data_IF_185898334384
#
_entry.id   IF_185898334384
#
_cell.length_a   1.000
_cell.length_b   1.000
_cell.length_c   1.000
_cell.angle_alpha   90.00
_cell.angle_beta   90.00
_cell.angle_gamma   90.00
#
_symmetry.space_group_name_H-M   'P 1'
#
loop_
_entity.id
_entity.type
_entity.pdbx_description
1 polymer ?
#
# COMPACT_ATOMS: atom_id res chain seq x y z
N UNK A 1 -5.10 22.94 19.42
CA UNK A 1 -4.26 22.41 19.21
C UNK A 1 -3.78 22.68 18.87
N UNK A 2 -4.33 22.30 18.35
CA UNK A 2 -3.84 21.68 17.91
C UNK A 2 -3.67 21.07 18.02
N UNK A 3 -3.48 21.49 17.83
CA UNK A 3 -2.94 20.27 16.94
C UNK A 3 -2.87 20.37 16.44
N UNK A 4 -2.74 20.62 16.34
CA UNK A 4 -2.08 20.13 15.96
C UNK A 4 -1.42 19.78 15.68
N UNK A 5 -1.47 19.98 15.72
CA UNK A 5 -0.89 19.71 14.98
C UNK A 5 -0.06 19.40 15.69
N UNK A 6 -0.10 19.05 15.62
CA UNK A 6 0.33 19.18 15.79
C UNK A 6 1.17 18.27 15.47
N UNK A 7 0.91 18.38 15.26
CA UNK A 7 1.67 17.21 14.89
C UNK A 7 2.37 17.17 15.05
N UNK A 8 2.69 17.62 14.33
CA UNK A 8 3.77 16.55 14.53
C UNK A 8 4.31 17.34 13.94
N UNK A 9 5.10 17.47 13.68
CA UNK A 9 6.07 17.63 12.98
C UNK A 9 7.14 17.55 14.28
N UNK A 10 7.88 16.64 13.86
CA UNK A 10 9.10 16.64 14.74
C UNK A 10 10.34 15.81 13.43
N UNK A 11 11.39 16.75 13.06
CA UNK A 11 12.43 16.58 12.57
C UNK A 11 13.12 15.82 12.87
N UNK A 12 13.49 15.73 14.21
CA UNK A 12 14.41 14.71 14.72
C UNK A 12 13.91 13.48 15.43
N UNK A 13 12.08 12.86 14.74
CA UNK A 13 11.56 11.94 15.47
C UNK A 13 12.28 10.69 14.53
N UNK A 14 11.81 9.48 15.19
CA UNK A 14 12.64 8.24 14.19
C UNK A 14 11.42 8.99 12.77
N UNK A 15 12.25 8.30 11.67
CA UNK A 15 11.89 8.42 10.21
C UNK A 15 10.10 7.52 10.16
N UNK A 16 9.55 8.10 9.19
CA UNK A 16 8.53 7.75 9.21
C UNK A 16 8.52 7.56 7.07
N UNK A 17 7.94 6.10 6.97
CA UNK A 17 8.16 5.36 6.07
C UNK A 17 6.75 5.78 4.92
N UNK A 18 7.30 5.67 3.55
CA UNK A 18 6.21 5.89 2.86
C UNK A 18 5.95 4.98 1.91
N UNK A 19 4.44 3.95 1.75
CA UNK A 19 4.28 2.73 0.98
C UNK A 19 3.03 3.17 -0.30
N UNK A 20 3.48 2.98 -0.60
CA UNK A 20 2.56 2.92 -1.85
C UNK A 20 2.18 1.66 -2.49
N UNK A 21 1.19 1.18 -2.93
CA UNK A 21 0.24 0.25 -2.97
C UNK A 21 -0.69 0.38 -3.98
N UNK A 22 -0.84 -0.68 -4.95
CA UNK A 22 -1.73 -0.94 -5.96
C UNK A 22 -1.90 -2.23 -6.06
N UNK A 23 -3.17 -2.22 -6.83
CA UNK A 23 -4.07 -3.41 -7.41
C UNK A 23 -4.75 -3.47 -8.33
N UNK A 24 -4.52 -4.50 -9.07
CA UNK A 24 -4.50 -4.59 -10.39
C UNK A 24 -5.35 -6.02 -11.00
N UNK A 25 -6.33 -5.90 -11.49
CA UNK A 25 -7.24 -7.43 -11.83
C UNK A 25 -6.64 -8.24 -12.96
N UNK A 26 -6.42 -9.28 -13.13
CA UNK A 26 -6.16 -9.73 -14.29
C UNK A 26 -7.13 -10.62 -15.11
N UNK A 27 -8.03 -10.55 -15.78
CA UNK A 27 -9.58 -11.18 -16.00
C UNK A 27 -9.36 -12.16 -17.09
N UNK A 28 -8.20 -12.35 -17.71
CA UNK A 28 -7.39 -13.22 -18.78
C UNK A 28 -6.93 -14.28 -17.95
N UNK A 29 -6.46 -14.11 -16.77
CA UNK A 29 -5.76 -14.95 -16.01
C UNK A 29 -6.27 -15.30 -14.47
N UNK A 30 -7.72 -14.98 -14.80
CA UNK A 30 -8.38 -14.96 -13.33
C UNK A 30 -7.55 -14.77 -11.87
N UNK A 31 -7.03 -13.84 -11.93
CA UNK A 31 -5.99 -13.49 -10.97
C UNK A 31 -5.72 -11.71 -11.01
N UNK A 32 -5.23 -11.52 -9.64
CA UNK A 32 -5.44 -10.28 -9.27
C UNK A 32 -3.72 -10.02 -9.18
N UNK A 33 -3.22 -9.13 -9.27
CA UNK A 33 -2.06 -8.49 -8.85
C UNK A 33 -1.90 -7.36 -7.92
N UNK A 34 -1.14 -7.55 -6.81
CA UNK A 34 -0.84 -6.57 -5.77
C UNK A 34 0.63 -6.08 -6.06
N UNK A 35 0.82 -4.94 -5.94
CA UNK A 35 2.38 -4.43 -5.74
C UNK A 35 2.53 -3.27 -4.62
N UNK A 36 4.22 -3.38 -4.34
CA UNK A 36 3.88 -2.45 -3.14
C UNK A 36 5.43 -1.65 -2.85
N UNK A 37 5.57 -0.49 -2.95
CA UNK A 37 7.45 -0.47 -2.32
C UNK A 37 7.13 0.68 -1.01
N UNK A 38 8.12 0.22 -0.53
CA UNK A 38 8.20 1.23 0.71
C UNK A 38 9.69 1.68 0.40
N UNK A 39 9.69 3.11 0.93
CA UNK A 39 11.02 4.30 1.22
C UNK A 39 10.72 4.69 2.45
N UNK A 40 11.77 5.42 2.86
CA UNK A 40 12.05 6.21 3.74
C UNK A 40 12.02 7.40 3.30
N UNK A 41 12.13 8.17 4.53
CA UNK A 41 12.01 10.05 4.09
C UNK A 41 13.27 10.71 3.40
N UNK A 42 14.19 10.00 2.85
CA UNK A 42 15.08 10.24 1.50
C UNK A 42 14.39 9.66 0.37
N UNK A 43 13.72 8.75 0.19
CA UNK A 43 13.18 8.19 -0.87
C UNK A 43 13.79 6.92 -1.33
N UNK A 44 14.80 6.33 -0.55
CA UNK A 44 15.42 5.25 -0.52
C UNK A 44 14.41 3.92 -0.39
N UNK A 45 14.32 2.78 -1.48
CA UNK A 45 13.76 1.89 -1.29
C UNK A 45 14.36 0.64 -0.22
N UNK A 46 13.19 0.19 0.86
CA UNK A 46 13.60 -0.51 1.68
C UNK A 46 13.09 -2.16 1.54
N UNK A 47 12.41 -2.05 0.75
CA UNK A 47 11.23 -2.72 0.23
C UNK A 47 10.44 -2.55 -0.78
N UNK A 48 10.32 -3.98 -1.59
CA UNK A 48 9.70 -3.65 -2.28
C UNK A 48 8.71 -5.33 -2.51
N UNK A 49 7.50 -5.60 -2.88
CA UNK A 49 6.88 -6.77 -3.17
C UNK A 49 5.93 -6.60 -4.52
N UNK A 50 6.07 -7.84 -5.04
CA UNK A 50 4.88 -7.99 -6.37
C UNK A 50 4.30 -9.53 -6.00
N UNK A 51 2.89 -9.16 -6.03
CA UNK A 51 2.06 -10.60 -5.45
C UNK A 51 1.29 -11.25 -6.58
N UNK A 52 1.08 -12.31 -6.38
CA UNK A 52 -0.59 -12.68 -7.72
C UNK A 52 -1.45 -13.92 -6.73
N UNK A 53 -2.31 -13.60 -6.79
CA UNK A 53 -3.45 -14.25 -5.96
C UNK A 53 -4.41 -15.11 -7.13
N UNK A 54 -4.77 -16.28 -7.12
CA UNK A 54 -5.48 -17.07 -8.04
C UNK A 54 -7.33 -16.62 -7.83
N UNK A 55 -7.47 -15.47 -7.87
CA UNK A 55 -8.84 -14.71 -7.61
C UNK A 55 -9.03 -13.57 -8.17
N UNK A 56 -10.62 -13.91 -9.12
CA UNK A 56 -10.55 -12.35 -10.07
C UNK A 56 -11.17 -11.50 -8.86
N UNK A 57 -10.54 -10.05 -8.43
CA UNK A 57 -11.71 -9.38 -7.32
C UNK A 57 -12.07 -8.28 -8.36
N UNK A 58 -13.02 -7.98 -7.92
CA UNK A 58 -13.64 -6.70 -8.55
C UNK A 58 -12.41 -5.77 -7.73
N UNK A 59 -12.81 -4.46 -8.47
CA UNK A 59 -12.05 -3.25 -8.59
C UNK A 59 -11.38 -2.82 -7.10
N UNK A 60 -12.38 -2.10 -6.47
CA UNK A 60 -12.34 -2.32 -5.38
C UNK A 60 -12.11 -2.93 -4.31
N UNK A 61 -12.59 -3.85 -4.30
CA UNK A 61 -12.14 -5.39 -3.74
C UNK A 61 -10.23 -5.37 -3.75
N UNK A 62 -10.12 -5.20 -5.21
CA UNK A 62 -8.32 -5.37 -5.01
C UNK A 62 -7.80 -4.32 -4.94
N UNK A 63 -8.35 -3.18 -4.01
CA UNK A 63 -7.17 -2.21 -3.84
C UNK A 63 -7.72 -2.33 -2.67
N UNK A 64 -8.34 -2.66 -1.79
CA UNK A 64 -8.29 -3.21 -0.61
C UNK A 64 -8.12 -4.41 0.12
N UNK A 65 -7.73 -5.16 -0.86
CA UNK A 65 -7.19 -6.59 0.05
C UNK A 65 -5.42 -6.52 -0.29
N UNK A 66 -5.29 -5.32 -1.50
CA UNK A 66 -3.73 -4.80 -1.64
C UNK A 66 -3.15 -4.08 -0.79
N UNK A 67 -3.87 -3.04 0.26
CA UNK A 67 -4.01 -2.61 1.46
C UNK A 67 -3.91 -3.35 2.68
N UNK A 68 -4.34 -4.03 2.40
CA UNK A 68 -4.80 -5.36 3.83
C UNK A 68 -3.66 -5.85 3.48
N UNK A 69 -2.89 -6.38 2.57
CA UNK A 69 -1.63 -7.15 2.44
C UNK A 69 -0.54 -6.57 2.96
N UNK A 70 -0.76 -5.52 2.50
CA UNK A 70 0.50 -4.56 2.67
C UNK A 70 0.68 -4.26 3.88
N UNK A 71 -0.39 -3.60 4.43
CA UNK A 71 -0.32 -3.45 6.01
C UNK A 71 -0.05 -4.37 6.91
N UNK A 72 0.06 -5.72 6.74
CA UNK A 72 0.08 -7.01 7.01
C UNK A 72 1.82 -7.06 7.02
N UNK A 73 2.47 -6.90 5.86
CA UNK A 73 3.70 -7.11 5.73
C UNK A 73 4.56 -6.07 6.29
N UNK A 74 3.85 -4.54 6.00
CA UNK A 74 5.14 -3.48 6.80
C UNK A 74 4.96 -3.92 8.43
N UNK A 75 3.63 -4.38 9.01
CA UNK A 75 3.52 -4.38 10.63
C UNK A 75 5.07 -5.94 10.83
N UNK A 76 5.24 -7.25 9.87
CA UNK A 76 5.99 -7.96 10.08
C UNK A 76 7.00 -7.49 9.83
N UNK A 77 7.56 -6.75 9.05
CA UNK A 77 8.71 -6.12 8.71
C UNK A 77 9.63 -4.91 9.82
N UNK A 78 8.17 -4.48 10.99
CA UNK A 78 8.98 -3.99 12.40
C UNK A 78 9.07 -2.69 11.12
N UNK A 79 7.90 -1.80 10.63
CA UNK A 79 7.29 -0.46 10.34
C UNK A 79 6.00 -0.44 10.79
N UNK A 80 6.21 0.74 11.66
CA UNK A 80 5.56 1.46 13.14
C UNK A 80 4.83 2.54 12.48
N UNK A 81 5.52 3.24 11.71
CA UNK A 81 4.92 4.77 11.63
C UNK A 81 5.27 4.78 10.05
N UNK A 82 3.62 4.79 10.00
CA UNK A 82 3.66 4.56 7.73
C UNK A 82 2.62 5.07 7.08
N UNK A 83 2.85 6.00 6.56
CA UNK A 83 2.32 6.80 5.73
C UNK A 83 1.72 5.71 4.42
N UNK A 84 0.61 4.93 4.30
CA UNK A 84 0.18 4.69 2.96
C UNK A 84 -0.13 5.24 2.10
N UNK A 85 0.21 5.11 0.89
CA UNK A 85 -0.88 6.02 -0.41
C UNK A 85 -1.25 5.09 -1.20
N UNK A 86 -2.17 5.50 -1.64
CA UNK A 86 -3.27 4.69 -3.09
C UNK A 86 -3.46 5.85 -3.88
N UNK A 87 -3.50 5.00 -5.32
CA UNK A 87 -4.38 6.02 -6.34
C UNK A 87 -5.79 6.10 -6.12
N UNK A 88 -6.25 5.02 -5.33
CA UNK A 88 -7.96 5.02 -5.38
C UNK A 88 -8.56 5.76 -4.05
N UNK A 89 -9.36 6.86 -5.27
CA UNK A 89 -9.87 8.19 -3.84
C UNK A 89 -10.99 7.27 -3.16
N UNK A 90 -11.87 5.95 -3.83
CA UNK A 90 -12.62 5.84 -3.02
C UNK A 90 -12.21 5.17 -1.92
N UNK A 91 -11.30 4.20 -1.97
CA UNK A 91 -10.56 3.52 -1.16
C UNK A 91 -10.11 4.42 0.20
N UNK A 92 -9.13 5.34 -0.21
CA UNK A 92 -8.71 6.38 0.54
C UNK A 92 -9.73 6.86 1.71
N UNK A 93 -11.26 7.44 0.84
CA UNK A 93 -12.27 8.13 1.72
C UNK A 93 -13.26 7.12 2.43
N UNK A 94 -12.62 5.82 2.09
CA UNK A 94 -13.38 4.39 3.30
C UNK A 94 -12.53 4.57 3.82
N UNK A 95 -11.30 4.13 4.33
CA UNK A 95 -9.78 4.29 4.71
C UNK A 95 -10.16 5.37 6.19
N UNK A 96 -10.60 6.79 5.96
CA UNK A 96 -10.30 7.14 6.40
C UNK A 96 -11.59 8.05 6.91
N UNK A 97 -12.65 7.27 7.06
CA UNK A 97 -14.27 7.10 7.34
C UNK A 97 -14.83 8.01 6.73
N UNK A 98 -14.46 9.03 5.43
CA UNK A 98 -15.59 10.13 4.59
C UNK A 98 -16.43 9.07 4.32
N UNK A 99 -17.08 8.04 3.70
CA UNK A 99 -17.43 7.19 3.19
C UNK A 99 -17.42 5.53 3.93
N UNK A 100 -18.40 5.02 3.52
CA UNK A 100 -18.87 4.31 4.04
C UNK A 100 -18.26 3.06 2.93
N UNK A 101 -17.89 1.55 3.93
CA UNK A 101 -17.26 0.66 2.87
C UNK A 101 -18.90 -0.12 2.39
N UNK A 102 -19.14 -0.45 1.21
CA UNK A 102 -19.75 -1.62 0.84
C UNK A 102 -19.60 -2.79 1.02
N UNK A 103 -20.46 -3.62 1.38
CA UNK A 103 -20.56 -4.72 2.18
C UNK A 103 -19.74 -5.86 1.50
N UNK A 104 -19.58 -6.21 -0.05
CA UNK A 104 -18.11 -6.53 -0.41
C UNK A 104 -16.71 -6.26 0.25
N UNK A 105 -16.48 -5.35 1.17
CA UNK A 105 -15.67 -5.53 1.39
C UNK A 105 -15.03 -4.83 2.95
N UNK A 106 -16.52 -5.27 3.83
CA UNK A 106 -16.40 -5.03 4.82
C UNK A 106 -15.66 -5.69 6.16
N UNK A 107 -15.76 -6.85 5.76
CA UNK A 107 -14.26 -8.11 6.37
C UNK A 107 -13.24 -7.52 6.29
N UNK A 108 -12.63 -7.18 5.26
CA UNK A 108 -11.45 -6.85 4.55
C UNK A 108 -11.20 -5.19 5.25
N UNK A 109 -12.30 -4.80 5.62
CA UNK A 109 -11.53 -3.20 6.46
C UNK A 109 -11.69 -3.28 7.97
N UNK A 110 -12.29 -4.31 8.61
CA UNK A 110 -12.55 -4.99 9.83
C UNK A 110 -10.97 -5.06 10.15
N UNK A 111 -10.29 -6.05 8.94
CA UNK A 111 -9.08 -6.75 9.20
C UNK A 111 -8.18 -5.32 9.26
N UNK A 112 -8.28 -4.56 8.59
CA UNK A 112 -7.63 -3.40 7.92
C UNK A 112 -7.47 -2.28 9.21
N UNK A 113 -8.61 -2.06 9.97
CA UNK A 113 -8.71 -1.34 10.92
C UNK A 113 -7.97 -1.96 12.72
N UNK A 114 -8.17 -3.04 12.42
CA UNK A 114 -7.40 -4.05 13.79
C UNK A 114 -6.01 -4.13 13.34
N UNK A 115 -5.83 -3.89 12.89
CA UNK A 115 -3.92 -4.00 12.29
C UNK A 115 -3.64 -2.71 12.26
N UNK A 116 -4.29 -1.54 11.90
CA UNK A 116 -3.57 -0.56 11.84
C UNK A 116 -3.94 -0.12 13.28
N UNK A 117 -4.76 -0.22 14.07
CA UNK A 117 -4.82 -0.17 15.59
C UNK A 117 -3.30 -0.25 16.07
N UNK A 118 -2.23 -1.40 16.07
CA UNK A 118 -1.13 -2.01 16.63
C UNK A 118 0.08 -0.32 16.04
N UNK A 119 0.19 -0.13 15.03
CA UNK A 119 1.00 0.62 14.88
C UNK A 119 1.31 2.00 15.57
N UNK A 120 2.20 2.70 15.31
CA UNK A 120 2.61 3.27 16.08
C UNK A 120 1.71 5.15 15.12
N UNK A 121 1.99 4.97 14.42
CA UNK A 121 0.78 6.07 13.14
C UNK A 121 0.78 5.89 11.94
N UNK A 122 -0.37 5.70 11.74
CA UNK A 122 -0.72 5.45 10.29
C UNK A 122 -1.30 6.35 9.39
N UNK A 123 -0.93 6.85 8.42
CA UNK A 123 -1.67 8.18 7.66
C UNK A 123 -2.24 7.30 6.23
N UNK A 124 -3.65 7.26 5.74
CA UNK A 124 -4.10 6.89 4.50
C UNK A 124 -4.14 8.36 3.43
N UNK A 125 -2.99 8.24 2.80
CA UNK A 125 -3.32 9.28 1.65
C UNK A 125 -3.53 8.56 0.29
N UNK A 126 -4.40 9.96 -0.34
CA UNK A 126 -4.50 9.88 -2.17
C UNK A 126 -3.45 10.38 -2.96
N UNK A 127 -2.91 9.67 -3.81
CA UNK A 127 -1.64 10.36 -5.02
C UNK A 127 -2.71 9.65 -6.00
N UNK A 128 -1.85 10.68 -6.99
CA UNK A 128 -2.47 10.66 -8.49
C UNK A 128 -1.94 9.22 -8.98
N UNK A 129 -1.91 9.11 -10.09
CA UNK A 129 -1.75 7.44 -10.40
C UNK A 129 -0.04 7.59 -10.95
N UNK A 130 0.28 9.09 -11.53
CA UNK A 130 2.00 9.30 -11.76
C UNK A 130 2.73 9.24 -10.40
N UNK A 131 2.20 9.32 -9.41
CA UNK A 131 2.66 9.72 -7.95
C UNK A 131 3.07 7.86 -7.38
N UNK A 132 1.96 7.13 -8.13
CA UNK A 132 1.85 5.51 -7.64
C UNK A 132 2.67 4.71 -8.54
N UNK A 133 3.19 5.24 -9.45
CA UNK A 133 3.59 4.37 -10.06
C UNK A 133 4.64 3.20 -10.28
N UNK A 134 5.18 3.57 -9.35
CA UNK A 134 6.18 2.30 -8.99
C UNK A 134 5.56 0.94 -8.46
N UNK A 135 4.24 1.23 -7.37
CA UNK A 135 3.29 -0.04 -6.90
C UNK A 135 2.86 -0.47 -8.14
N UNK A 136 2.44 0.48 -9.18
CA UNK A 136 1.53 -0.05 -10.30
C UNK A 136 2.36 -1.00 -11.30
N UNK A 137 3.44 -1.16 -11.31
CA UNK A 137 4.03 -1.23 -12.07
C UNK A 137 4.72 -2.74 -11.62
N UNK A 138 4.59 -2.91 -9.91
CA UNK A 138 5.06 -4.08 -9.98
C UNK A 138 3.44 -4.99 -9.22
N UNK A 139 2.51 -4.36 -9.62
CA UNK A 139 1.31 -5.05 -9.65
C UNK A 139 0.82 -5.45 -10.86
N UNK A 140 1.49 -4.59 -11.84
CA UNK A 140 1.84 -5.52 -13.40
C UNK A 140 2.23 -6.33 -13.61
N UNK A 141 3.54 -6.14 -12.80
CA UNK A 141 4.74 -7.54 -13.27
C UNK A 141 4.29 -8.94 -12.55
N UNK A 142 3.29 -8.44 -11.25
CA UNK A 142 2.64 -9.79 -10.90
C UNK A 142 1.72 -10.87 -11.68
N UNK A 143 1.64 -10.67 -13.18
CA UNK A 143 1.00 -11.46 -14.26
C UNK A 143 2.28 -12.32 -14.57
N UNK A 144 3.06 -12.46 -14.43
CA UNK A 144 4.50 -12.99 -14.34
C UNK A 144 4.85 -13.39 -13.31
N UNK A 145 4.35 -13.46 -11.79
CA UNK A 145 4.78 -14.18 -10.76
C UNK A 145 4.04 -15.30 -10.56
N UNK A 146 4.39 -16.32 -9.93
CA UNK A 146 3.44 -17.57 -9.40
C UNK A 146 2.98 -17.33 -8.20
N UNK A 147 3.73 -16.77 -7.24
CA UNK A 147 2.79 -16.15 -5.84
C UNK A 147 3.29 -14.96 -5.29
N UNK A 148 4.61 -14.80 -4.87
CA UNK A 148 5.40 -13.33 -4.84
C UNK A 148 6.82 -13.15 -4.72
N UNK A 149 6.76 -12.48 -5.20
CA UNK A 149 8.36 -11.91 -4.94
C UNK A 149 8.79 -10.72 -4.25
N UNK A 150 9.91 -10.67 -3.30
CA UNK A 150 9.85 -9.65 -2.16
C UNK A 150 11.63 -9.13 -2.83
N UNK A 151 12.05 -7.89 -2.65
CA UNK A 151 12.98 -7.41 -2.70
C UNK A 151 13.44 -6.43 -1.46
N UNK A 152 14.48 -6.84 -0.69
CA UNK A 152 14.32 -6.11 0.45
C UNK A 152 15.84 -5.39 0.32
N UNK A 153 16.06 -4.05 0.77
CA UNK A 153 16.96 -2.93 0.81
C UNK A 153 17.76 -3.08 -0.46
N UNK A 154 16.79 -3.17 -1.49
CA UNK A 154 17.54 -2.63 -3.27
C UNK A 154 15.97 -2.16 -3.92
N UNK A 155 16.39 -1.79 -5.20
CA UNK A 155 15.43 -1.06 -5.93
C UNK A 155 15.47 -2.08 -7.08
N UNK A 156 14.26 -2.73 -7.22
CA UNK A 156 13.87 -3.74 -8.67
C UNK A 156 14.12 -3.01 -9.71
N UNK A 157 15.22 -3.57 -10.58
CA UNK A 157 15.39 -2.65 -12.04
C UNK A 157 14.15 -2.27 -12.70
N UNK A 158 13.29 -3.05 -12.71
CA UNK A 158 11.94 -2.66 -13.42
C UNK A 158 11.08 -1.28 -12.62
N UNK A 159 11.51 -0.48 -11.62
CA UNK A 159 10.81 0.16 -10.87
C UNK A 159 12.00 1.81 -10.92
N UNK A 160 12.96 1.34 -11.47
CA UNK A 160 14.15 2.16 -11.18
C UNK A 160 13.96 3.76 -11.56
N UNK A 161 13.53 4.08 -12.49
CA UNK A 161 13.06 5.07 -13.53
C UNK A 161 11.84 5.78 -12.75
N UNK A 162 11.05 5.24 -12.48
CA UNK A 162 9.25 4.86 -11.75
C UNK A 162 10.48 5.97 -10.30
N UNK A 163 11.24 5.31 -9.92
CA UNK A 163 11.51 5.86 -8.45
C UNK A 163 11.91 7.54 -8.30
N UNK A 164 12.93 7.50 -9.74
CA UNK A 164 13.71 8.61 -9.72
C UNK A 164 13.13 9.51 -9.84
#
# INVERSE_FOLDING_TARGET
>A
MNPALPIRWHPSDPPQFKINVDGVVFKDQRATGFGMVIRDSQGLVLAAMSKKIPATLAVLEAEAKSMETTIHFAWEMGFKEVYFETDSCTLKNILTGISMAPASIETIMESILAQVDKFRFVSFTHVKRDGNRPAHILAQFAKQVSDFVVWLEETPNLIEDACS
#
